data_IF_929642088598
#
_entry.id   IF_929642088598
#
_cell.length_a   1.000
_cell.length_b   1.000
_cell.length_c   1.000
_cell.angle_alpha   90.00
_cell.angle_beta   90.00
_cell.angle_gamma   90.00
#
_symmetry.space_group_name_H-M   'P 1'
#
loop_
_entity.id
_entity.type
_entity.pdbx_description
1 polymer ?
#
# COMPACT_ATOMS: atom_id res chain seq x y z
N UNK A 1 25.08 -15.46 -12.92
CA UNK A 1 24.77 -13.81 -12.74
C UNK A 1 24.46 -13.23 -11.14
N UNK A 2 25.20 -12.63 -10.70
CA UNK A 2 24.80 -11.86 -8.81
C UNK A 2 23.62 -11.43 -8.65
N UNK A 3 22.70 -12.28 -8.12
CA UNK A 3 21.25 -11.70 -7.55
C UNK A 3 21.12 -10.50 -6.56
N UNK A 4 20.32 -9.74 -6.66
CA UNK A 4 19.25 -9.07 -6.05
C UNK A 4 18.36 -9.03 -5.30
N UNK A 5 18.24 -8.39 -4.36
CA UNK A 5 17.08 -8.21 -2.89
C UNK A 5 16.26 -7.40 -3.75
N UNK A 6 14.95 -7.44 -4.25
CA UNK A 6 14.14 -6.64 -4.59
C UNK A 6 12.91 -6.34 -3.86
N UNK A 7 11.91 -5.67 -2.90
CA UNK A 7 11.15 -5.17 -2.53
C UNK A 7 9.83 -5.70 -4.24
N UNK A 8 9.28 -6.71 -4.06
CA UNK A 8 8.25 -7.06 -4.69
C UNK A 8 6.86 -7.42 -4.67
N UNK A 9 6.41 -6.84 -3.55
CA UNK A 9 4.59 -6.57 -2.28
C UNK A 9 5.47 -5.75 -1.48
N UNK A 10 4.51 -4.92 -1.06
CA UNK A 10 4.62 -4.17 -0.06
C UNK A 10 2.78 -3.24 0.74
N UNK A 11 3.17 -2.72 1.70
CA UNK A 11 2.16 -2.19 1.89
C UNK A 11 2.61 -0.86 3.30
N UNK A 12 2.28 0.03 3.76
CA UNK A 12 3.01 1.14 4.56
C UNK A 12 2.41 0.52 5.79
N UNK A 13 3.42 0.62 7.21
CA UNK A 13 2.87 0.17 8.25
C UNK A 13 2.28 1.80 9.48
N UNK A 14 0.79 1.82 9.02
CA UNK A 14 0.12 2.23 10.13
C UNK A 14 -0.55 1.97 11.38
N UNK A 15 -1.13 2.57 12.23
CA UNK A 15 -2.23 2.50 13.48
C UNK A 15 -3.20 1.65 12.78
N UNK A 16 -3.21 0.63 13.08
CA UNK A 16 -4.81 0.14 12.90
C UNK A 16 -6.05 0.72 13.88
N UNK A 17 -7.25 1.11 12.66
CA UNK A 17 -8.16 1.44 13.15
C UNK A 17 -8.53 0.83 14.60
N UNK A 18 -8.46 1.67 15.78
CA UNK A 18 -9.39 1.22 17.20
C UNK A 18 -10.89 0.55 16.62
N UNK A 19 -10.79 -0.42 17.62
CA UNK A 19 -11.70 -1.31 17.94
C UNK A 19 -12.38 -1.80 18.97
N UNK A 20 -13.06 -2.15 19.36
CA UNK A 20 -13.27 -3.13 20.80
C UNK A 20 -12.76 -4.27 20.84
N UNK A 21 -12.11 -5.15 19.75
CA UNK A 21 -11.32 -6.12 20.12
C UNK A 21 -9.47 -5.32 19.48
N UNK A 22 -8.31 -5.08 20.58
CA UNK A 22 -7.49 -4.69 19.95
C UNK A 22 -6.61 -6.09 20.22
N UNK A 23 -6.72 -7.04 20.51
CA UNK A 23 -5.56 -8.17 20.53
C UNK A 23 -6.01 -9.34 19.54
N UNK A 24 -4.81 -10.28 19.56
CA UNK A 24 -5.82 -11.96 18.28
C UNK A 24 -4.94 -12.64 19.51
N UNK A 25 -5.34 -13.50 19.81
CA UNK A 25 -4.57 -14.78 20.31
C UNK A 25 -5.05 -16.24 19.45
N UNK A 26 -4.07 -17.09 19.72
CA UNK A 26 -4.79 -18.68 19.18
C UNK A 26 -5.00 -18.17 17.91
N UNK A 27 -4.27 -17.55 16.68
CA UNK A 27 -4.84 -17.20 15.37
C UNK A 27 -3.95 -16.74 14.32
N UNK A 28 -4.31 -17.64 12.95
CA UNK A 28 -3.70 -17.34 12.33
C UNK A 28 -3.94 -16.76 10.93
N UNK A 29 -3.31 -15.70 11.05
CA UNK A 29 -3.79 -14.47 9.63
C UNK A 29 -3.31 -15.41 8.50
N UNK A 30 -3.82 -15.50 7.34
CA UNK A 30 -3.73 -16.20 6.12
C UNK A 30 -3.77 -15.07 4.83
N UNK A 31 -2.85 -14.59 4.02
CA UNK A 31 -3.20 -13.56 3.04
C UNK A 31 -2.23 -14.10 1.89
N UNK A 32 -3.10 -13.41 0.18
CA UNK A 32 -2.06 -13.95 -0.74
C UNK A 32 -1.62 -12.53 -1.31
N UNK A 33 -0.50 -12.46 -1.98
CA UNK A 33 0.59 -11.14 -3.02
C UNK A 33 0.85 -11.95 -3.80
N UNK A 34 0.75 -11.28 -4.74
CA UNK A 34 0.89 -11.23 -6.38
C UNK A 34 2.81 -10.94 -6.79
N UNK A 35 3.73 -11.34 -6.91
CA UNK A 35 5.01 -10.80 -6.90
C UNK A 35 4.88 -10.75 -9.01
N UNK A 36 5.23 -10.00 -9.13
CA UNK A 36 5.28 -9.52 -10.61
C UNK A 36 6.68 -9.66 -10.75
N UNK A 37 7.74 -10.60 -10.03
CA UNK A 37 9.27 -10.25 -10.17
C UNK A 37 9.25 -12.03 -10.25
N UNK A 38 9.98 -12.97 -10.98
CA UNK A 38 10.40 -14.25 -10.42
C UNK A 38 11.50 -14.15 -9.24
N UNK A 39 11.63 -15.52 -8.62
CA UNK A 39 12.08 -15.64 -7.45
C UNK A 39 12.35 -16.74 -7.06
N UNK A 40 13.81 -17.14 -6.07
CA UNK A 40 14.43 -18.33 -6.06
C UNK A 40 14.30 -18.64 -4.39
N UNK A 41 14.15 -17.38 -3.35
CA UNK A 41 14.45 -17.12 -1.86
C UNK A 41 13.49 -15.78 -1.55
N UNK A 42 12.86 -15.80 -0.80
CA UNK A 42 12.01 -14.60 -0.05
C UNK A 42 12.07 -14.16 1.25
N UNK A 43 12.34 -13.41 1.63
CA UNK A 43 12.38 -12.07 2.91
C UNK A 43 11.26 -11.42 3.13
N UNK A 44 10.86 -11.99 4.33
CA UNK A 44 9.82 -11.19 5.01
C UNK A 44 9.87 -9.89 6.23
N UNK A 45 9.62 -8.49 5.89
CA UNK A 45 10.04 -7.22 6.76
C UNK A 45 8.65 -7.19 7.39
N UNK A 46 8.95 -7.12 8.81
CA UNK A 46 7.95 -6.31 9.82
C UNK A 46 8.66 -5.33 10.50
N UNK A 47 7.61 -4.92 11.52
CA UNK A 47 7.36 -3.90 12.39
C UNK A 47 6.33 -3.85 13.42
N UNK A 48 6.98 -3.53 14.67
CA UNK A 48 5.76 -2.98 15.59
C UNK A 48 6.24 -1.61 16.00
N UNK A 49 6.10 -0.76 14.49
CA UNK A 49 6.44 0.97 15.21
C UNK A 49 5.62 1.47 16.09
N UNK A 50 4.11 1.08 16.27
CA UNK A 50 3.39 1.85 16.16
C UNK A 50 2.39 0.90 18.15
N UNK A 51 3.39 0.18 17.93
CA UNK A 51 2.80 -0.89 19.45
C UNK A 51 3.70 -0.86 20.63
N UNK A 52 3.46 -0.48 21.82
CA UNK A 52 3.51 -0.29 23.01
C UNK A 52 4.37 -1.05 23.86
N UNK A 53 3.90 -2.62 23.48
CA UNK A 53 3.70 -4.14 24.03
C UNK A 53 4.89 -4.89 22.90
N UNK A 54 5.21 -6.22 23.31
CA UNK A 54 6.24 -6.92 22.31
C UNK A 54 5.32 -7.42 21.49
N UNK A 55 5.31 -7.71 20.04
CA UNK A 55 4.56 -8.59 19.57
C UNK A 55 5.37 -9.73 18.97
N UNK A 56 4.68 -10.80 19.38
CA UNK A 56 5.93 -12.31 18.56
C UNK A 56 4.76 -13.45 17.76
N UNK A 57 5.19 -13.06 16.91
CA UNK A 57 5.18 -14.01 15.79
C UNK A 57 5.57 -15.35 16.21
N UNK A 58 4.81 -16.39 16.22
CA UNK A 58 4.92 -17.57 16.66
C UNK A 58 5.45 -18.44 16.16
N UNK A 59 4.77 -18.20 14.68
CA UNK A 59 4.78 -19.32 13.78
C UNK A 59 5.08 -18.78 12.46
N UNK A 60 5.49 -18.68 11.18
CA UNK A 60 5.04 -18.17 10.29
C UNK A 60 5.61 -19.37 9.37
N UNK A 61 5.42 -19.20 8.04
CA UNK A 61 5.04 -19.63 6.84
C UNK A 61 4.81 -18.95 5.33
N UNK A 62 5.65 -19.18 4.60
CA UNK A 62 5.05 -19.58 2.66
C UNK A 62 5.05 -20.74 1.88
N UNK A 63 4.19 -20.45 0.79
CA UNK A 63 4.45 -20.77 -0.19
C UNK A 63 3.10 -20.68 -1.52
N UNK A 64 3.24 -21.70 -2.66
CA UNK A 64 2.55 -20.63 -3.70
C UNK A 64 1.02 -21.40 -3.25
N UNK A 65 0.17 -20.18 -3.84
CA UNK A 65 -1.28 -20.57 -3.77
C UNK A 65 -2.06 -21.54 -4.54
N UNK A 66 -2.88 -22.34 -4.01
CA UNK A 66 -3.59 -23.08 -4.59
C UNK A 66 -4.97 -22.72 -5.39
N UNK A 67 -5.32 -21.54 -4.82
CA UNK A 67 -6.71 -20.94 -4.96
C UNK A 67 -6.98 -20.27 -3.91
N UNK A 68 -7.78 -19.22 -3.95
CA UNK A 68 -8.52 -18.64 -2.44
C UNK A 68 -8.06 -19.06 -1.56
N UNK A 69 -8.49 -19.67 -0.57
CA UNK A 69 -7.98 -19.97 0.60
C UNK A 69 -6.75 -20.98 1.06
N UNK A 70 -6.54 -21.35 -0.06
CA UNK A 70 -5.65 -22.67 -0.11
C UNK A 70 -4.69 -22.32 -0.47
N UNK A 71 -2.93 -23.25 -0.53
CA UNK A 71 -1.49 -23.22 -0.24
C UNK A 71 -1.60 -24.47 -1.19
N UNK A 72 -0.25 -24.50 -1.21
CA UNK A 72 0.26 -25.91 -2.38
C UNK A 72 1.31 -26.13 -1.08
N UNK A 73 0.46 -27.14 -0.16
CA UNK A 73 2.14 -28.03 0.79
C UNK A 73 3.18 -28.47 0.46
N UNK A 74 3.31 -28.80 -1.34
CA UNK A 74 4.54 -28.99 -1.79
C UNK A 74 5.54 -28.04 -1.82
N UNK A 75 5.70 -27.12 -1.32
CA UNK A 75 6.05 -25.66 -1.99
C UNK A 75 5.81 -25.05 -0.51
N UNK A 76 5.38 -25.51 0.48
CA UNK A 76 4.84 -24.92 1.72
C UNK A 76 6.87 -25.01 2.71
N UNK A 77 7.24 -23.64 2.66
CA UNK A 77 8.33 -23.35 3.63
C UNK A 77 8.14 -22.78 4.96
N UNK A 78 8.62 -23.08 6.04
CA UNK A 78 8.68 -22.67 7.22
C UNK A 78 9.53 -21.27 7.28
N UNK A 79 8.88 -20.07 7.46
CA UNK A 79 9.95 -18.29 7.82
C UNK A 79 10.20 -18.39 8.68
N UNK A 80 11.57 -18.59 8.54
CA UNK A 80 12.37 -18.28 10.53
C UNK A 80 12.89 -17.29 10.71
N UNK A 81 13.37 -16.81 11.88
CA UNK A 81 14.41 -15.77 12.25
C UNK A 81 15.40 -15.48 13.35
N UNK A 82 16.55 -15.76 12.48
CA UNK A 82 17.67 -16.01 12.99
C UNK A 82 18.58 -17.76 12.97
N UNK A 83 17.32 -18.69 12.67
CA UNK A 83 17.26 -19.66 12.46
C UNK A 83 16.13 -20.02 13.82
N UNK A 84 15.59 -19.46 14.53
CA UNK A 84 14.45 -20.07 15.20
C UNK A 84 12.94 -19.18 14.30
N UNK A 85 11.83 -20.84 14.46
CA UNK A 85 10.68 -20.78 14.50
C UNK A 85 9.80 -19.53 14.56
N UNK A 86 10.25 -18.69 15.70
CA UNK A 86 9.23 -17.59 15.88
C UNK A 86 9.99 -16.47 16.14
N UNK A 87 9.67 -15.35 16.33
CA UNK A 87 10.00 -14.48 16.03
C UNK A 87 9.58 -13.18 16.81
N UNK A 88 10.34 -12.66 17.92
CA UNK A 88 10.04 -11.16 18.59
C UNK A 88 9.90 -9.95 17.75
N UNK A 89 9.55 -8.60 17.89
CA UNK A 89 9.53 -7.25 17.38
C UNK A 89 9.59 -6.42 19.15
N UNK A 90 10.04 -5.93 19.64
CA UNK A 90 9.88 -5.43 21.04
C UNK A 90 9.44 -3.71 20.58
N UNK A 91 8.37 -3.01 21.78
CA UNK A 91 7.94 -2.01 20.95
C UNK A 91 8.48 -0.66 20.41
N UNK A 92 7.97 -0.25 19.48
CA UNK A 92 8.82 0.71 17.98
C UNK A 92 9.82 -0.51 17.36
N UNK A 93 9.99 -1.81 17.58
CA UNK A 93 11.02 -2.64 16.76
C UNK A 93 10.09 -3.16 15.56
N UNK A 94 11.55 -3.94 14.66
CA UNK A 94 10.99 -4.33 13.57
C UNK A 94 12.33 -5.76 13.32
N UNK A 95 11.60 -6.97 12.94
CA UNK A 95 12.13 -7.60 12.60
C UNK A 95 12.13 -8.23 11.01
N UNK A 96 13.13 -8.58 10.36
CA UNK A 96 13.82 -8.96 9.08
C UNK A 96 13.37 -10.89 8.93
N UNK A 97 13.06 -11.43 8.51
CA UNK A 97 13.12 -13.20 8.68
C UNK A 97 13.98 -13.72 7.83
N UNK A 98 14.62 -14.85 8.15
CA UNK A 98 15.49 -15.58 7.14
C UNK A 98 15.43 -15.68 5.59
N UNK A 99 16.23 -15.87 4.76
CA UNK A 99 15.58 -16.23 3.69
C UNK A 99 15.05 -17.51 3.49
N UNK A 100 14.14 -17.44 2.70
CA UNK A 100 13.41 -18.82 2.82
C UNK A 100 13.23 -19.34 1.37
N UNK A 101 13.95 -20.30 0.90
CA UNK A 101 14.22 -20.96 -0.15
C UNK A 101 12.86 -21.25 -0.82
N UNK A 102 12.50 -20.68 -1.75
CA UNK A 102 10.89 -20.83 -2.43
C UNK A 102 11.21 -20.08 -3.89
N UNK A 103 10.88 -20.91 -4.76
CA UNK A 103 10.88 -20.62 -6.22
C UNK A 103 9.97 -20.12 -6.87
N UNK A 104 9.95 -19.42 -7.67
CA UNK A 104 8.43 -19.36 -8.22
C UNK A 104 8.48 -18.20 -9.48
N UNK A 105 7.59 -18.20 -10.56
CA UNK A 105 7.79 -17.46 -11.71
C UNK A 105 6.81 -16.23 -11.16
N UNK A 106 7.19 -15.56 -12.28
CA UNK A 106 6.45 -13.49 -12.10
C UNK A 106 4.80 -14.43 -12.31
N UNK A 107 3.81 -13.59 -11.00
CA UNK A 107 2.64 -13.60 -11.60
C UNK A 107 2.26 -14.84 -11.07
N UNK A 108 2.80 -15.65 -9.98
CA UNK A 108 2.40 -16.96 -9.42
C UNK A 108 2.43 -16.56 -8.07
N UNK A 109 0.66 -16.59 -7.11
CA UNK A 109 0.50 -15.55 -6.47
C UNK A 109 0.95 -16.52 -5.24
N UNK A 110 1.69 -16.15 -4.06
CA UNK A 110 1.78 -16.31 -3.19
C UNK A 110 1.36 -16.29 -1.70
N UNK A 111 0.84 -17.46 -0.63
CA UNK A 111 0.13 -17.39 0.51
C UNK A 111 1.35 -17.26 1.63
N UNK A 112 0.89 -16.15 2.63
CA UNK A 112 1.84 -15.91 4.01
C UNK A 112 0.76 -16.47 4.60
N UNK A 113 1.26 -17.24 5.77
CA UNK A 113 0.46 -17.25 6.72
C UNK A 113 1.74 -16.60 7.99
N UNK A 114 1.04 -15.79 9.12
CA UNK A 114 1.43 -15.45 10.39
C UNK A 114 0.46 -15.78 11.49
N UNK A 115 1.15 -17.06 12.68
CA UNK A 115 0.58 -17.64 13.27
C UNK A 115 0.95 -16.65 14.68
N UNK A 116 -0.23 -16.50 15.82
CA UNK A 116 0.26 -15.72 16.89
C UNK A 116 -0.69 -16.74 18.30
N UNK A 117 -0.18 -17.25 18.70
CA UNK A 117 -0.50 -18.40 20.33
C UNK A 117 -0.89 -16.98 20.97
N UNK A 118 -0.12 -16.91 21.50
CA UNK A 118 -0.55 -15.57 22.54
C UNK A 118 -1.16 -14.35 22.05
N UNK A 119 -1.09 -13.50 23.55
CA UNK A 119 -1.81 -12.60 23.20
C UNK A 119 -1.15 -11.35 22.38
N UNK A 120 -1.21 -11.21 21.20
CA UNK A 120 -0.19 -10.10 20.83
C UNK A 120 -1.57 -8.81 20.15
N UNK A 121 -0.83 -7.20 20.53
CA UNK A 121 -1.64 -6.33 20.42
C UNK A 121 -1.78 -5.85 19.04
N UNK A 122 -2.86 -5.83 18.22
CA UNK A 122 -3.38 -5.73 17.03
C UNK A 122 -3.31 -4.16 16.79
N UNK A 123 -2.20 -3.08 17.11
CA UNK A 123 -1.97 -1.51 17.18
C UNK A 123 -0.99 -1.22 15.61
N UNK A 124 -0.63 -2.02 14.83
CA UNK A 124 0.17 -1.78 13.85
C UNK A 124 0.19 -2.75 13.18
N UNK A 125 -0.17 -2.05 11.67
CA UNK A 125 -0.05 -2.73 10.48
C UNK A 125 -0.91 -2.35 9.09
N UNK A 126 -1.89 -2.92 8.24
CA UNK A 126 -2.37 -2.11 7.21
C UNK A 126 -3.99 -2.62 7.05
N UNK A 127 -4.99 -1.75 6.70
CA UNK A 127 -5.84 -1.70 6.33
C UNK A 127 -6.11 -1.64 4.69
N UNK A 128 -6.91 -2.49 3.80
CA UNK A 128 -6.82 -1.76 2.99
C UNK A 128 -7.57 -3.55 2.10
N UNK A 129 -8.70 -2.58 1.24
CA UNK A 129 -9.74 -3.80 0.84
C UNK A 129 -9.65 -3.28 -0.84
N UNK A 130 -9.92 -4.11 -1.50
CA UNK A 130 -10.19 -4.32 -2.99
C UNK A 130 -10.46 -5.99 -3.47
N UNK A 131 -11.07 -6.03 -4.60
CA UNK A 131 -10.95 -6.73 -5.70
C UNK A 131 -9.84 -7.89 -5.52
N UNK A 132 -8.78 -7.62 -5.64
CA UNK A 132 -7.52 -8.48 -5.37
C UNK A 132 -7.10 -8.85 -4.35
N UNK A 133 -7.26 -7.97 -3.02
CA UNK A 133 -7.06 -8.09 -1.35
C UNK A 133 -7.75 -9.46 -0.65
N UNK A 134 -6.53 -10.37 -0.80
CA UNK A 134 -7.39 -11.88 -0.26
C UNK A 134 -6.78 -11.79 1.05
N UNK A 135 -7.21 -11.68 2.66
CA UNK A 135 -6.94 -12.15 3.98
C UNK A 135 -7.92 -12.61 4.30
N UNK A 136 -7.41 -13.60 5.37
CA UNK A 136 -8.44 -14.69 6.12
C UNK A 136 -7.81 -14.38 7.48
N UNK A 137 -8.56 -14.69 8.12
CA UNK A 137 -8.16 -14.96 10.03
C UNK A 137 -8.88 -16.62 10.47
N UNK A 138 -7.96 -17.27 10.71
CA UNK A 138 -8.20 -18.86 11.34
C UNK A 138 -7.80 -18.71 12.72
N UNK A 139 -8.90 -19.53 13.63
CA UNK A 139 -8.42 -20.44 14.97
C UNK A 139 -7.18 -21.13 14.98
N UNK A 140 -6.42 -21.23 15.69
CA UNK A 140 -5.48 -21.91 15.59
C UNK A 140 -4.41 -22.19 14.45
N UNK A 141 -2.73 -22.73 14.65
CA UNK A 141 -1.91 -22.76 14.48
C UNK A 141 -2.29 -23.18 12.53
N UNK A 142 -2.52 -22.54 11.94
CA UNK A 142 -3.10 -22.97 10.30
C UNK A 142 -1.42 -23.14 9.09
N UNK A 143 -0.57 -22.60 9.89
CA UNK A 143 0.56 -22.16 8.95
C UNK A 143 1.17 -23.53 8.11
N UNK A 144 0.83 -24.99 8.33
CA UNK A 144 1.29 -26.07 7.59
C UNK A 144 -0.23 -27.08 7.01
N UNK A 145 -1.16 -26.08 6.89
CA UNK A 145 -2.54 -26.70 6.27
C UNK A 145 -2.67 -26.19 4.67
N UNK A 146 -3.16 -27.15 4.19
CA UNK A 146 -3.49 -26.84 2.46
C UNK A 146 -4.74 -25.79 2.61
N UNK A 147 -5.95 -25.85 3.37
CA UNK A 147 -6.87 -25.07 3.26
C UNK A 147 -7.10 -24.45 4.82
N UNK A 148 -7.48 -23.59 4.97
CA UNK A 148 -8.42 -22.85 6.41
C UNK A 148 -9.53 -24.32 6.68
N UNK A 149 -9.42 -24.30 8.07
CA UNK A 149 -10.90 -25.00 8.64
C UNK A 149 -12.35 -24.05 8.21
N UNK A 150 -12.85 -25.06 7.15
CA UNK A 150 -14.50 -24.22 6.98
C UNK A 150 -14.90 -23.41 8.04
N UNK A 151 -15.41 -24.17 9.66
CA UNK A 151 -15.88 -23.27 10.48
C UNK A 151 -15.16 -22.72 11.54
N UNK A 152 -14.09 -22.66 10.98
CA UNK A 152 -12.99 -21.88 11.85
C UNK A 152 -11.85 -20.58 11.04
N UNK A 153 -12.42 -19.98 10.04
CA UNK A 153 -11.82 -18.77 9.38
C UNK A 153 -12.90 -17.77 9.30
N UNK A 154 -12.55 -16.45 9.08
CA UNK A 154 -13.45 -15.31 8.77
C UNK A 154 -12.13 -14.60 7.29
N UNK A 155 -13.07 -13.75 6.89
CA UNK A 155 -12.32 -12.33 6.25
C UNK A 155 -11.13 -11.74 7.57
N UNK A 156 -9.96 -11.51 7.04
CA UNK A 156 -9.11 -10.42 7.88
C UNK A 156 -9.20 -9.07 7.72
N UNK A 157 -9.36 -8.08 8.50
CA UNK A 157 -9.30 -6.63 8.29
C UNK A 157 -7.70 -6.25 8.30
N UNK A 158 -7.23 -6.60 8.26
CA UNK A 158 -5.62 -6.12 8.32
C UNK A 158 -4.25 -7.18 8.05
N UNK A 159 -3.50 -6.46 7.69
CA UNK A 159 -2.50 -6.88 7.63
C UNK A 159 -1.32 -6.54 8.52
N UNK A 160 -1.40 -7.91 9.77
CA UNK A 160 -0.78 -7.15 11.19
C UNK A 160 1.22 -7.45 10.91
N UNK A 161 1.28 -6.16 11.16
CA UNK A 161 3.63 -6.36 11.26
C UNK A 161 3.51 -6.21 9.72
N UNK A 162 3.44 -7.03 8.86
CA UNK A 162 4.27 -7.01 7.82
C UNK A 162 3.50 -5.84 6.68
N UNK A 163 5.18 -5.47 6.30
CA UNK A 163 5.14 -4.33 5.51
C UNK A 163 6.08 -4.42 4.21
N UNK A 164 6.54 -5.29 3.86
CA UNK A 164 7.56 -5.62 2.75
C UNK A 164 7.67 -7.41 2.55
N UNK A 165 7.34 -7.81 1.41
CA UNK A 165 7.94 -8.85 0.89
C UNK A 165 9.07 -9.28 -0.21
N UNK A 166 10.32 -9.66 0.13
CA UNK A 166 11.52 -8.79 -0.97
C UNK A 166 11.76 -10.28 -1.76
N UNK A 167 11.81 -10.34 -2.46
CA UNK A 167 12.77 -11.46 -3.44
C UNK A 167 14.16 -11.34 -3.85
N UNK A 168 14.61 -12.50 -3.75
CA UNK A 168 16.01 -13.10 -4.63
C UNK A 168 16.02 -13.19 -5.68
N UNK A 169 16.40 -11.74 -7.13
CA UNK A 169 16.10 -12.14 -8.07
C UNK A 169 17.08 -11.74 -8.85
N UNK A 170 16.79 -11.51 -10.27
CA UNK A 170 18.15 -11.11 -11.47
C UNK A 170 18.68 -9.60 -11.14
N UNK A 171 19.33 -9.33 -11.22
CA UNK A 171 20.63 -8.08 -10.95
C UNK A 171 19.43 -6.91 -12.02
N UNK A 172 18.93 -7.27 -13.10
CA UNK A 172 17.71 -6.08 -13.37
C UNK A 172 16.62 -5.88 -13.13
N UNK A 173 15.81 -6.94 -12.09
CA UNK A 173 14.45 -6.59 -11.42
C UNK A 173 14.56 -5.15 -10.31
N UNK A 174 13.49 -4.12 -10.52
CA UNK A 174 13.57 -3.37 -10.00
C UNK A 174 12.19 -2.80 -9.45
N UNK A 175 11.70 -2.34 -8.50
CA UNK A 175 10.33 -2.03 -7.64
C UNK A 175 9.85 -0.42 -8.30
N UNK A 176 9.05 -0.22 -8.99
CA UNK A 176 8.37 0.73 -8.59
C UNK A 176 7.38 1.01 -7.21
N UNK A 177 7.25 1.91 -6.62
CA UNK A 177 7.07 2.47 -5.54
C UNK A 177 5.50 3.79 -5.97
N UNK A 178 4.55 2.68 -5.55
CA UNK A 178 3.12 3.48 -5.59
C UNK A 178 2.23 4.20 -4.22
N UNK A 179 3.33 5.39 -4.36
CA UNK A 179 2.98 6.27 -3.22
C UNK A 179 1.30 7.15 -2.95
N UNK A 180 0.80 6.92 -1.95
CA UNK A 180 -0.43 7.88 -1.87
C UNK A 180 -1.11 8.24 -0.44
N UNK A 181 -2.68 8.11 -1.25
CA UNK A 181 -3.75 8.37 0.00
C UNK A 181 -4.41 6.91 -0.40
N UNK A 182 -5.74 7.09 0.16
CA UNK A 182 -7.14 5.88 -0.13
C UNK A 182 -6.89 5.86 -1.54
N UNK A 183 -6.82 6.13 -2.74
CA UNK A 183 -6.50 6.03 -3.72
C UNK A 183 -5.82 5.03 -4.38
N UNK A 184 -4.86 5.08 -3.53
CA UNK A 184 -3.73 4.49 -4.15
C UNK A 184 -3.09 3.42 -2.77
N UNK A 185 -4.23 3.03 -1.75
CA UNK A 185 -4.45 2.09 -0.82
C UNK A 185 -5.52 1.13 -1.59
N UNK A 186 -6.49 1.64 -2.67
CA UNK A 186 -7.40 0.98 -3.40
C UNK A 186 -6.50 -0.20 -4.52
N UNK A 187 -7.23 -0.54 -5.88
CA UNK A 187 -6.65 -1.77 -6.76
C UNK A 187 -6.16 -1.04 -7.78
N UNK A 188 -5.45 0.26 -8.14
CA UNK A 188 -4.73 0.64 -9.14
C UNK A 188 -3.41 0.48 -8.99
N UNK A 189 -2.77 0.21 -8.20
CA UNK A 189 -1.09 -0.75 -8.19
C UNK A 189 -1.45 -2.17 -8.60
N UNK A 190 -2.75 -2.85 -8.06
CA UNK A 190 -2.71 -4.36 -8.57
C UNK A 190 -3.01 -4.53 -10.19
N UNK A 191 -3.88 -3.66 -10.51
CA UNK A 191 -4.06 -3.38 -11.84
C UNK A 191 -2.58 -3.00 -12.55
N UNK A 192 -1.87 -2.21 -12.19
CA UNK A 192 -0.30 -1.83 -12.56
C UNK A 192 0.07 -3.21 -12.50
N UNK A 193 0.44 -4.03 -11.73
CA UNK A 193 0.56 -5.26 -11.46
C UNK A 193 0.59 -5.93 -12.40
N UNK A 194 -0.46 -6.35 -13.08
CA UNK A 194 -1.25 -7.14 -14.01
C UNK A 194 -0.97 -7.24 -15.30
N UNK A 195 -1.28 -5.46 -15.33
CA UNK A 195 -1.12 -4.95 -16.68
C UNK A 195 1.04 -5.17 -16.84
N UNK A 196 1.65 -5.11 -15.92
CA UNK A 196 3.29 -5.65 -16.18
C UNK A 196 3.31 -6.99 -16.92
N UNK A 197 2.55 -7.65 -16.07
CA UNK A 197 2.61 -9.46 -16.38
C UNK A 197 1.73 -9.38 -18.22
N UNK A 198 0.94 -8.72 -18.31
CA UNK A 198 0.32 -8.49 -19.86
C UNK A 198 1.04 -8.06 -20.51
N UNK A 199 2.06 -7.24 -20.36
CA UNK A 199 3.40 -6.71 -21.08
C UNK A 199 4.45 -7.02 -21.61
N UNK A 200 4.51 -8.94 -20.44
CA UNK A 200 5.40 -9.72 -20.01
C UNK A 200 7.08 -9.00 -19.57
N UNK A 201 6.46 -7.51 -18.83
CA UNK A 201 7.36 -6.92 -17.79
C UNK A 201 7.39 -8.04 -16.44
N UNK A 202 8.29 -8.48 -16.62
CA UNK A 202 8.40 -9.26 -15.36
C UNK A 202 9.97 -9.33 -14.53
N UNK A 203 10.87 -8.24 -14.84
CA UNK A 203 11.71 -7.62 -13.64
C UNK A 203 11.36 -6.04 -13.66
N UNK A 204 10.19 -6.08 -12.93
CA UNK A 204 9.62 -4.49 -12.28
C UNK A 204 7.92 -4.74 -11.58
N UNK A 205 8.53 -4.90 -10.08
CA UNK A 205 7.64 -5.27 -9.17
C UNK A 205 6.56 -3.84 -9.27
N UNK A 206 5.44 -4.11 -8.10
CA UNK A 206 4.84 -2.55 -7.62
C UNK A 206 4.40 -3.06 -6.11
N UNK A 207 5.33 -2.10 -5.00
CA UNK A 207 5.12 -1.87 -4.22
C UNK A 207 4.11 -0.75 -3.33
N UNK A 208 3.57 -1.07 -3.03
CA UNK A 208 2.01 0.21 -2.67
C UNK A 208 2.17 0.46 -1.31
N UNK A 209 2.58 1.88 -1.24
CA UNK A 209 2.85 3.06 -0.03
C UNK A 209 1.74 3.77 0.27
N UNK A 210 0.84 3.36 -0.56
CA UNK A 210 -0.60 4.27 -0.08
C UNK A 210 -1.72 3.71 1.41
N UNK A 211 -1.96 5.19 2.09
CA UNK A 211 -2.80 5.28 3.27
C UNK A 211 -4.04 5.96 3.14
N UNK A 212 -4.86 5.17 3.26
CA UNK A 212 -6.15 5.97 3.76
C UNK A 212 -6.47 6.77 4.06
N UNK A 213 -7.09 8.40 3.63
CA UNK A 213 -7.24 9.42 4.73
C UNK A 213 -5.52 10.12 4.91
N UNK A 214 -4.88 9.77 4.32
CA UNK A 214 -3.12 10.26 4.55
C UNK A 214 -3.29 11.92 4.22
N UNK A 215 -2.86 12.79 4.37
CA UNK A 215 -2.58 14.08 4.04
C UNK A 215 -1.35 14.08 3.75
N UNK A 216 -0.51 15.23 2.87
CA UNK A 216 0.48 15.62 2.77
C UNK A 216 1.34 16.39 3.60
N UNK A 217 0.42 17.23 4.43
CA UNK A 217 1.02 18.16 5.46
C UNK A 217 0.72 18.11 6.93
N UNK A 218 -0.23 16.93 7.02
CA UNK A 218 -1.17 16.90 8.50
C UNK A 218 -1.34 15.72 8.31
N UNK A 219 -1.00 14.95 9.90
CA UNK A 219 -1.61 13.94 10.26
C UNK A 219 -2.85 13.95 11.36
N UNK A 220 -3.43 13.08 12.28
CA UNK A 220 -4.26 13.32 13.36
C UNK A 220 -3.41 12.29 14.26
N UNK A 221 -3.52 13.00 15.44
CA UNK A 221 -3.45 12.89 16.88
C UNK A 221 -4.44 11.55 17.53
N UNK A 222 -5.48 11.92 17.54
CA UNK A 222 -6.42 11.51 18.20
C UNK A 222 -6.67 9.78 17.74
N UNK A 223 -7.18 8.92 18.63
CA UNK A 223 -7.13 7.40 18.14
C UNK A 223 -7.94 7.02 17.41
N UNK A 224 -9.00 8.18 17.04
CA UNK A 224 -10.18 7.79 16.21
C UNK A 224 -9.67 7.86 14.30
N UNK A 225 -8.93 8.76 14.29
CA UNK A 225 -8.59 9.19 13.17
C UNK A 225 -6.81 8.48 12.80
N UNK A 226 -6.17 8.50 13.72
CA UNK A 226 -4.76 8.04 14.13
C UNK A 226 -4.25 7.03 12.64
N UNK A 227 -5.50 5.65 12.63
CA UNK A 227 -5.01 5.14 11.05
C UNK A 227 -4.72 5.78 9.78
N UNK A 228 -5.11 7.15 9.83
CA UNK A 228 -4.93 8.00 8.28
C UNK A 228 -3.03 7.83 8.38
N UNK A 229 -2.47 7.98 9.37
CA UNK A 229 -1.22 7.35 8.98
C UNK A 229 -0.09 8.63 9.44
N UNK A 230 0.84 8.53 9.45
CA UNK A 230 1.53 10.06 9.86
C UNK A 230 1.51 10.92 8.56
N UNK A 231 2.21 12.17 8.54
CA UNK A 231 2.14 13.15 7.47
C UNK A 231 2.92 12.40 6.42
N UNK A 232 2.74 12.96 5.15
CA UNK A 232 3.11 12.36 4.18
C UNK A 232 4.35 12.84 3.89
N UNK A 233 5.17 13.93 4.22
CA UNK A 233 6.51 14.49 4.20
C UNK A 233 6.97 13.90 5.28
N UNK A 234 6.49 12.98 6.18
CA UNK A 234 7.48 12.74 6.95
C UNK A 234 7.42 11.08 7.00
N UNK A 235 6.69 10.25 6.53
CA UNK A 235 6.92 9.34 6.08
C UNK A 235 7.37 8.41 4.73
N UNK A 236 7.66 10.07 3.78
CA UNK A 236 8.38 9.57 2.53
C UNK A 236 9.18 9.38 1.84
N UNK A 237 10.39 9.65 2.52
CA UNK A 237 11.43 8.82 2.48
C UNK A 237 12.07 7.78 3.48
N UNK A 238 11.52 7.33 4.00
CA UNK A 238 11.36 5.68 4.43
C UNK A 238 10.50 4.70 3.69
N UNK A 239 9.74 5.34 3.13
CA UNK A 239 8.43 4.27 2.00
C UNK A 239 8.93 4.04 0.90
N UNK A 240 9.88 4.93 -0.02
CA UNK A 240 10.59 4.74 -0.91
C UNK A 240 11.49 4.00 -0.92
N UNK A 241 12.75 3.85 -0.02
CA UNK A 241 13.83 3.33 0.14
C UNK A 241 13.55 1.67 0.13
N UNK A 242 12.62 1.11 -0.23
CA UNK A 242 12.33 -0.61 -0.61
C UNK A 242 13.71 -0.45 -1.47
N UNK A 243 14.08 -1.95 -1.68
CA UNK A 243 15.18 -2.99 -2.02
C UNK A 243 14.70 -2.86 -3.65
N UNK A 244 15.60 -2.26 -4.44
CA UNK A 244 15.77 -2.50 -5.82
C UNK A 244 14.89 -1.19 -6.20
N UNK A 245 14.03 -0.41 -5.33
CA UNK A 245 12.88 1.06 -6.06
C UNK A 245 14.29 1.78 -6.76
N UNK A 246 13.51 2.00 -8.18
CA UNK A 246 13.97 2.98 -9.27
C UNK A 246 12.70 4.19 -9.57
N UNK A 247 11.98 3.74 -9.27
CA UNK A 247 10.78 4.52 -9.74
C UNK A 247 10.24 5.47 -8.52
N UNK A 248 8.97 5.93 -8.27
CA UNK A 248 7.73 6.54 -7.45
C UNK A 248 6.41 7.28 -8.20
N UNK A 249 5.92 6.65 -8.26
CA UNK A 249 4.40 7.17 -9.10
C UNK A 249 3.55 7.41 -7.48
N UNK A 250 3.44 9.24 -7.68
CA UNK A 250 2.84 10.00 -6.67
C UNK A 250 1.38 10.03 -6.61
N UNK A 251 0.26 9.90 -6.20
CA UNK A 251 -1.10 10.37 -5.99
C UNK A 251 -1.70 10.47 -4.63
N UNK A 252 -1.16 11.81 -4.53
CA UNK A 252 -1.40 12.23 -3.25
C UNK A 252 -1.72 13.63 -3.37
N UNK A 253 -2.59 14.18 -1.89
CA UNK A 253 -2.91 15.43 -1.59
C UNK A 253 -4.30 15.76 -1.53
N UNK A 254 -5.27 14.43 -1.67
CA UNK A 254 -6.97 15.27 -2.19
C UNK A 254 -7.29 15.22 -0.80
N UNK A 255 -7.26 14.17 0.54
CA UNK A 255 -6.95 14.55 1.63
C UNK A 255 -6.93 15.86 2.26
N UNK A 256 -6.21 17.01 2.28
CA UNK A 256 -4.97 17.82 2.82
C UNK A 256 -6.82 18.60 2.35
N UNK A 257 -7.41 18.80 1.36
CA UNK A 257 -8.24 19.60 0.48
C UNK A 257 -9.40 18.83 0.95
N UNK A 258 -9.93 17.63 1.33
CA UNK A 258 -11.27 17.37 1.64
C UNK A 258 -11.27 16.75 2.83
N UNK A 259 -10.42 16.89 3.48
CA UNK A 259 -11.04 16.68 5.10
C UNK A 259 -10.74 18.18 5.69
N UNK A 260 -10.76 19.29 6.17
CA UNK A 260 -10.93 20.50 6.75
C UNK A 260 -12.65 20.88 6.50
N UNK A 261 -13.51 20.26 7.55
CA UNK A 261 -14.58 20.35 7.79
C UNK A 261 -15.29 20.34 9.22
N UNK A 262 -15.20 21.19 9.90
CA UNK A 262 -15.34 21.85 11.24
C UNK A 262 -16.74 21.39 11.27
N UNK A 263 -17.43 21.52 10.81
CA UNK A 263 -19.15 21.55 10.93
C UNK A 263 -19.46 20.25 11.02
N UNK A 264 -18.84 19.06 10.63
CA UNK A 264 -19.08 17.77 10.60
C UNK A 264 -18.12 17.21 11.58
N UNK A 265 -17.23 17.65 11.56
CA UNK A 265 -15.92 17.12 12.46
C UNK A 265 -14.92 18.12 13.39
N UNK A 266 -15.20 17.96 14.46
CA UNK A 266 -13.95 18.73 15.42
C UNK A 266 -12.37 18.56 15.35
N UNK A 267 -12.15 17.33 14.99
CA UNK A 267 -10.89 16.98 14.65
C UNK A 267 -10.24 17.66 13.18
N UNK A 268 -11.14 18.49 12.78
CA UNK A 268 -10.72 18.83 11.33
C UNK A 268 -11.35 19.99 11.24
N UNK A 269 -10.73 21.26 11.71
CA UNK A 269 -10.96 22.27 11.92
C UNK A 269 -10.63 22.97 10.64
N UNK A 270 -11.30 23.92 10.27
CA UNK A 270 -11.50 25.10 8.90
C UNK A 270 -10.39 25.11 8.39
N UNK A 271 -9.17 25.81 10.21
CA UNK A 271 -8.05 26.26 9.55
C UNK A 271 -7.14 25.58 8.89
N UNK A 272 -7.63 24.06 8.88
CA UNK A 272 -6.59 23.25 8.36
C UNK A 272 -6.76 23.12 6.57
N UNK A 273 -7.72 23.84 6.33
CA UNK A 273 -7.43 23.73 4.76
C UNK A 273 -6.05 25.01 3.84
N UNK A 274 -5.23 23.94 3.18
CA UNK A 274 -4.01 24.92 2.99
C UNK A 274 -4.19 25.55 1.75
N UNK A 275 -3.60 26.52 1.49
CA UNK A 275 -3.70 27.23 0.39
C UNK A 275 -2.25 26.65 -0.99
N UNK A 276 -2.77 26.51 -1.84
CA UNK A 276 -2.03 25.94 -2.95
C UNK A 276 -0.47 25.74 -2.75
N UNK A 277 -0.02 27.04 -2.58
CA UNK A 277 1.24 27.53 -2.27
C UNK A 277 1.63 25.97 -1.21
N UNK A 278 1.32 26.07 -0.08
CA UNK A 278 1.37 25.10 1.33
C UNK A 278 1.58 23.56 0.88
N UNK A 279 0.32 23.16 -0.23
CA UNK A 279 0.53 21.88 -0.48
C UNK A 279 1.66 21.43 -1.99
N UNK A 280 1.34 23.01 -2.84
CA UNK A 280 2.93 22.38 -3.76
C UNK A 280 4.29 22.40 -2.96
N UNK A 281 4.10 22.86 -2.26
CA UNK A 281 5.89 22.48 -1.39
C UNK A 281 5.66 21.66 -0.84
N UNK A 282 4.96 20.85 -0.03
CA UNK A 282 4.85 19.61 0.47
C UNK A 282 5.16 18.52 -0.78
N UNK A 283 4.35 18.75 -1.71
CA UNK A 283 4.67 17.87 -2.89
C UNK A 283 6.16 18.19 -3.79
N UNK A 284 6.91 19.18 -3.66
CA UNK A 284 8.24 19.47 -4.28
C UNK A 284 8.81 18.94 -3.09
N UNK A 285 8.59 18.75 -1.80
CA UNK A 285 9.55 18.04 -1.09
C UNK A 285 9.73 16.55 -1.30
N UNK A 286 8.53 15.87 -1.86
CA UNK A 286 8.83 14.22 -2.41
C UNK A 286 9.70 14.28 -3.28
N UNK A 287 9.61 15.53 -4.56
CA UNK A 287 10.77 15.98 -5.77
C UNK A 287 11.79 15.37 -5.15
N UNK A 288 12.25 16.25 -4.00
CA UNK A 288 13.83 16.39 -3.32
C UNK A 288 14.32 15.67 -2.72
N UNK A 289 13.71 14.67 -2.04
CA UNK A 289 13.92 13.26 -1.34
C UNK A 289 13.68 12.28 -2.50
N UNK A 290 13.24 12.23 -3.18
CA UNK A 290 13.12 11.14 -4.28
C UNK A 290 14.15 11.01 -5.06
N UNK A 291 14.73 12.42 -5.82
CA UNK A 291 16.11 12.68 -6.56
C UNK A 291 16.96 12.82 -5.70
N UNK A 292 17.27 12.87 -4.32
CA UNK A 292 18.44 12.55 -3.71
C UNK A 292 18.93 11.33 -3.78
N UNK A 293 17.87 10.36 -3.65
CA UNK A 293 18.09 8.67 -3.52
C UNK A 293 18.40 8.32 -5.29
N UNK A 294 18.23 8.78 -6.21
CA UNK A 294 17.84 8.45 -7.27
C UNK A 294 16.80 7.87 -8.26
N UNK A 295 16.06 8.26 -7.37
CA UNK A 295 14.38 7.47 -8.33
C UNK A 295 14.25 8.48 -8.94
N UNK A 296 13.34 8.01 -10.41
CA UNK A 296 12.45 8.72 -11.11
C UNK A 296 11.59 8.72 -10.16
N UNK A 297 10.50 10.22 -10.68
CA UNK A 297 9.68 11.01 -9.95
C UNK A 297 8.56 10.72 -11.06
N UNK A 298 7.25 10.29 -10.56
CA UNK A 298 6.17 10.33 -11.88
C UNK A 298 4.92 11.03 -10.68
N UNK A 299 4.32 12.21 -10.92
CA UNK A 299 3.39 12.24 -10.08
C UNK A 299 2.11 12.50 -10.93
N UNK A 300 0.97 12.71 -9.93
CA UNK A 300 -0.01 12.34 -10.61
C UNK A 300 -0.83 13.46 -10.40
N UNK A 301 -1.82 13.97 -11.74
CA UNK A 301 -2.57 14.79 -10.42
C UNK A 301 -3.55 14.82 -9.83
N UNK A 302 -4.32 15.64 -8.87
CA UNK A 302 -5.23 15.31 -7.97
C UNK A 302 -6.26 15.46 -8.54
N UNK A 303 -7.34 13.67 -8.27
CA UNK A 303 -8.20 13.45 -9.05
C UNK A 303 -9.44 14.72 -9.23
N UNK A 304 -10.52 14.64 -10.45
CA UNK A 304 -11.73 15.49 -9.88
C UNK A 304 -12.48 14.58 -8.76
N UNK A 305 -13.17 15.64 -7.84
CA UNK A 305 -14.37 15.35 -7.08
C UNK A 305 -15.52 15.84 -7.00
N UNK A 306 -15.93 16.66 -7.43
CA UNK A 306 -16.91 16.81 -7.98
C UNK A 306 -18.43 16.08 -7.44
N UNK A 307 -18.97 17.08 -6.38
CA UNK A 307 -20.50 15.54 -5.53
C UNK A 307 -19.79 15.01 -4.55
N UNK A 308 -18.38 15.20 -3.96
CA UNK A 308 -18.04 14.49 -2.73
C UNK A 308 -18.30 15.78 -1.60
N UNK A 309 -18.74 14.98 -0.86
CA UNK A 309 -19.59 15.70 0.70
C UNK A 309 -18.87 17.29 1.10
N UNK A 310 -17.99 17.72 0.78
CA UNK A 310 -16.98 18.71 1.19
C UNK A 310 -16.35 19.41 -0.21
N UNK A 311 -17.11 19.32 -1.54
CA UNK A 311 -16.60 19.78 -2.59
C UNK A 311 -16.80 21.54 -2.63
N UNK A 312 -16.46 22.07 -2.86
CA UNK A 312 -17.28 23.50 -3.08
C UNK A 312 -15.88 24.12 -4.35
N UNK A 313 -16.44 25.57 -4.47
CA UNK A 313 -15.35 26.08 -6.20
C UNK A 313 -14.05 26.70 -5.33
N UNK A 314 -13.90 27.02 -4.02
CA UNK A 314 -13.12 27.02 -3.37
C UNK A 314 -11.65 26.01 -3.14
N UNK A 315 -12.07 24.70 -2.64
CA UNK A 315 -11.45 23.76 -2.69
C UNK A 315 -11.15 23.27 -4.58
N UNK A 316 -11.74 23.13 -4.97
CA UNK A 316 -11.50 23.11 -7.03
C UNK A 316 -10.36 23.89 -6.74
N UNK A 317 -11.04 25.25 -6.22
CA UNK A 317 -9.74 26.29 -7.13
C UNK A 317 -8.29 26.22 -6.39
N UNK A 318 -8.23 25.14 -5.00
CA UNK A 318 -7.18 24.74 -4.57
C UNK A 318 -6.27 23.74 -5.68
N UNK A 319 -7.24 22.95 -5.55
CA UNK A 319 -7.14 21.36 -6.72
C UNK A 319 -6.71 21.77 -7.84
N UNK A 320 -6.80 22.66 -9.16
CA UNK A 320 -6.83 23.34 -10.17
C UNK A 320 -5.38 23.78 -10.06
N UNK A 321 -5.20 24.95 -9.14
CA UNK A 321 -4.04 25.33 -9.11
C UNK A 321 -2.51 24.21 -8.96
N UNK A 322 -2.89 23.66 -8.00
CA UNK A 322 -2.01 22.25 -7.48
C UNK A 322 -2.17 21.52 -8.97
N UNK A 323 -2.49 20.92 -9.75
CA UNK A 323 -2.37 20.41 -10.72
C UNK A 323 -1.81 21.22 -12.12
N UNK A 324 -2.22 22.34 -11.83
CA UNK A 324 -1.36 23.28 -13.03
C UNK A 324 -0.12 23.20 -12.33
N UNK A 325 0.71 23.43 -11.18
CA UNK A 325 1.70 23.16 -10.91
C UNK A 325 2.19 21.97 -11.44
N UNK A 326 1.58 20.69 -11.00
CA UNK A 326 2.09 19.23 -11.56
C UNK A 326 2.13 19.81 -13.23
N UNK A 327 1.22 19.65 -13.96
CA UNK A 327 1.68 19.93 -15.21
C UNK A 327 2.70 20.32 -15.80
N UNK A 328 3.50 21.46 -15.17
CA UNK A 328 4.34 22.33 -15.30
C UNK A 328 5.85 21.81 -14.52
N UNK A 329 5.74 20.93 -14.13
CA UNK A 329 6.88 20.60 -13.50
C UNK A 329 7.88 19.84 -14.42
N UNK A 330 9.29 20.73 -14.73
CA UNK A 330 9.92 20.09 -15.33
C UNK A 330 10.95 18.91 -14.39
N UNK A 331 11.18 19.07 -13.52
CA UNK A 331 11.91 18.47 -12.71
C UNK A 331 11.65 17.08 -12.59
N UNK A 332 10.58 16.83 -13.06
CA UNK A 332 10.11 14.97 -12.95
C UNK A 332 10.16 14.30 -14.23
N UNK A 333 10.43 13.20 -14.64
CA UNK A 333 10.38 11.86 -15.42
C UNK A 333 9.17 12.20 -15.98
N UNK A 334 7.87 12.60 -15.87
CA UNK A 334 6.27 12.43 -16.16
C UNK A 334 5.30 12.76 -15.35
N UNK A 335 4.43 13.40 -15.69
CA UNK A 335 3.00 13.21 -15.46
C UNK A 335 1.64 12.41 -15.47
N UNK A 336 1.56 11.70 -15.04
CA UNK A 336 0.89 10.44 -15.00
C UNK A 336 -0.53 10.72 -15.27
N UNK A 337 -0.79 10.46 -16.16
CA UNK A 337 -2.53 10.72 -17.18
C UNK A 337 -3.51 10.75 -16.34
N UNK A 338 -3.36 10.84 -15.32
CA UNK A 338 -4.49 9.79 -14.31
C UNK A 338 -5.82 11.02 -14.34
N UNK A 339 -5.94 11.80 -14.14
CA UNK A 339 -6.70 12.82 -14.24
C UNK A 339 -7.50 12.95 -15.23
N UNK A 340 -7.07 13.10 -16.55
CA UNK A 340 -7.70 12.78 -17.72
C UNK A 340 -7.99 10.96 -17.73
N UNK A 341 -7.88 10.67 -17.35
CA UNK A 341 -8.15 9.23 -17.27
C UNK A 341 -9.38 8.78 -16.84
N UNK A 342 -9.87 9.66 -15.90
CA UNK A 342 -11.11 9.34 -15.21
C UNK A 342 -12.06 10.66 -15.71
N UNK A 343 -11.67 11.80 -15.63
CA UNK A 343 -12.81 12.93 -15.74
C UNK A 343 -13.83 12.65 -16.37
N UNK A 344 -14.98 13.01 -16.04
CA UNK A 344 -15.76 13.07 -17.14
C UNK A 344 -15.69 14.22 -18.38
N UNK A 345 -15.87 13.78 -19.35
CA UNK A 345 -15.70 14.12 -20.77
C UNK A 345 -16.72 15.78 -21.00
N UNK A 346 -18.26 15.18 -20.47
CA UNK A 346 -19.09 16.43 -20.07
C UNK A 346 -19.32 16.93 -18.97
N UNK A 347 -18.04 16.76 -17.73
CA UNK A 347 -18.07 17.68 -16.54
C UNK A 347 -17.08 16.91 -15.78
N UNK A 348 -15.68 17.60 -16.61
CA UNK A 348 -14.19 17.81 -16.24
C UNK A 348 -14.24 17.58 -14.48
N UNK A 349 -15.09 18.17 -13.64
CA UNK A 349 -14.67 18.45 -12.35
C UNK A 349 -15.26 17.05 -11.65
N UNK A 350 -15.79 16.31 -12.72
CA UNK A 350 -16.80 14.79 -11.78
C UNK A 350 -15.61 13.49 -12.22
N UNK A 351 -15.75 12.64 -11.28
CA UNK A 351 -15.36 11.57 -12.15
C UNK A 351 -16.71 10.71 -13.32
N UNK A 352 -15.96 10.31 -14.52
CA UNK A 352 -16.46 9.71 -15.12
C UNK A 352 -17.30 8.45 -14.56
N UNK A 353 -18.98 8.46 -14.80
CA UNK A 353 -19.80 7.91 -13.59
C UNK A 353 -19.75 6.32 -13.72
N UNK A 354 -18.82 5.42 -15.07
CA UNK A 354 -18.11 4.21 -14.67
C UNK A 354 -16.85 4.06 -13.97
N UNK A 355 -16.59 5.74 -13.66
CA UNK A 355 -15.00 4.96 -12.73
C UNK A 355 -15.49 5.31 -11.14
N UNK A 356 -16.28 6.03 -11.46
CA UNK A 356 -16.57 6.48 -10.06
C UNK A 356 -17.05 5.38 -8.92
N UNK A 357 -16.58 5.35 -7.65
CA UNK A 357 -17.58 4.18 -6.78
C UNK A 357 -19.08 4.47 -6.45
N UNK A 358 -19.25 5.72 -6.79
CA UNK A 358 -20.37 6.18 -6.63
C UNK A 358 -20.21 7.35 -5.39
N UNK A 359 -19.24 7.43 -4.52
CA UNK A 359 -19.19 8.13 -3.80
C UNK A 359 -18.19 10.05 -4.02
N UNK A 360 -18.24 9.98 -6.03
CA UNK A 360 -17.55 10.93 -6.08
C UNK A 360 -16.33 11.55 -5.56
N UNK A 361 -15.63 10.49 -5.44
CA UNK A 361 -13.89 11.01 -4.84
C UNK A 361 -13.16 9.21 -5.30
N UNK A 362 -13.22 8.30 -4.77
CA UNK A 362 -12.64 7.26 -4.83
C UNK A 362 -12.96 6.48 -6.42
N UNK A 363 -11.98 5.89 -7.45
CA UNK A 363 -12.54 5.26 -8.17
C UNK A 363 -12.99 4.01 -8.41
N UNK A 364 -14.40 3.32 -9.27
CA UNK A 364 -14.03 2.42 -9.55
C UNK A 364 -13.34 1.00 -9.73
N UNK A 365 -13.68 -0.24 -9.83
CA UNK A 365 -12.63 -1.21 -10.52
C UNK A 365 -12.20 -0.52 -11.80
N UNK A 366 -13.29 -0.10 -12.46
CA UNK A 366 -13.40 0.63 -14.05
C UNK A 366 -12.23 1.39 -13.90
N UNK A 367 -12.34 2.76 -12.63
CA UNK A 367 -11.46 3.83 -13.15
C UNK A 367 -9.87 3.28 -12.20
N UNK A 368 -10.35 2.11 -11.47
CA UNK A 368 -8.78 1.99 -11.15
C UNK A 368 -8.08 1.14 -12.62
N UNK A 369 -8.72 0.28 -13.05
CA UNK A 369 -7.82 0.04 -14.36
C UNK A 369 -7.90 1.18 -15.07
N UNK A 370 -8.33 2.02 -15.82
CA UNK A 370 -8.42 3.30 -16.60
C UNK A 370 -6.96 3.93 -15.96
N UNK A 371 -6.66 4.12 -14.73
CA UNK A 371 -5.65 4.86 -14.12
C UNK A 371 -4.75 3.92 -14.38
N UNK A 372 -4.72 2.89 -14.18
CA UNK A 372 -3.15 1.75 -14.18
C UNK A 372 -2.79 1.43 -15.89
N UNK A 373 -3.97 1.52 -16.62
CA UNK A 373 -3.46 1.40 -18.48
C UNK A 373 -3.34 2.56 -18.87
N UNK A 374 -3.80 4.33 -18.27
CA UNK A 374 -3.16 5.21 -18.57
C UNK A 374 -1.54 5.60 -18.89
N UNK A 375 -1.04 4.62 -17.99
CA UNK A 375 0.80 5.07 -17.78
C UNK A 375 1.43 4.39 -19.05
N UNK A 376 2.21 5.80 -19.86
CA UNK A 376 3.17 5.32 -20.65
C UNK A 376 3.66 3.92 -20.41
N UNK A 377 4.11 2.83 -21.13
CA UNK A 377 4.66 1.76 -21.45
C UNK A 377 6.38 2.10 -21.25
N UNK A 378 6.83 3.30 -21.85
CA UNK A 378 8.22 3.65 -21.30
C UNK A 378 8.70 4.22 -20.11
N UNK A 379 7.69 4.40 -18.99
CA UNK A 379 7.77 4.73 -17.91
C UNK A 379 7.70 3.66 -16.98
N UNK A 380 7.27 1.94 -17.44
CA UNK A 380 7.23 1.20 -16.44
C UNK A 380 8.50 0.13 -16.78
#
# INVERSE_FOLDING_TARGET
MQEKWVAAWGCPIVHLKKSCAEWMRNTTIRFTVLPTVPGRAVRLHFSNHFGQEPATITRASIGKSAGEQEMDLSCCVPVTFGGAESGRMEPGGALVSDAAALSFEAGEPLVINLYFEDFTPLTTGQNNSGAYIKKWAATGDCTRLAALPLNHYAEADAYPFIHTLEVCSAPQAQSIIAFGDSITAQTWPDQLARRLLELGKTDRAVVRRGISGSRVLREYACDFYRHYGPRGIDRFEQEILAAGAGKVFILHGINDIIHPDEADNPFRPASDLPRAEDLIAGLQTYIDIAHRHQLSVYLAPILPFEGWRTYSPEREQIREQVNLWIYRQAQVEGVLPFETAVLNPENPLALLPEYDSGDHLHPSLAGAHALAYSIPEEWL
#
